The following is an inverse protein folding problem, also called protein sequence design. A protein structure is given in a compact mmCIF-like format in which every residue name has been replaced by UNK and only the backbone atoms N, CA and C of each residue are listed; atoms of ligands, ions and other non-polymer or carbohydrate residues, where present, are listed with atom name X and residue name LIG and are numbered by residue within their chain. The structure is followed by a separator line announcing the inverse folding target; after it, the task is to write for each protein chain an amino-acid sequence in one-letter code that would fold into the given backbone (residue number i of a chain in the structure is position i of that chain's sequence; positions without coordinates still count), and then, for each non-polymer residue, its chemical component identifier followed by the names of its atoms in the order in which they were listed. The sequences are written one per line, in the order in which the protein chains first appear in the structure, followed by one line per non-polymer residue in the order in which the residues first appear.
data_IF_298158633556
#
_entry.id   IF_298158633556
#
_cell.length_a   1.000
_cell.length_b   1.000
_cell.length_c   1.000
_cell.angle_alpha   90.00
_cell.angle_beta   90.00
_cell.angle_gamma   90.00
#
_symmetry.space_group_name_H-M   'P 1'
#
loop_
_entity.id
_entity.type
_entity.pdbx_description
1 polymer ?
#
# COMPACT_ATOMS: atom_id res chain seq x y z
N UNK A 1 40.67 -63.60 -5.88
CA UNK A 1 39.91 -62.93 -7.13
C UNK A 1 39.53 -61.39 -6.69
N UNK A 2 40.17 -59.91 -7.71
CA UNK A 2 39.93 -58.66 -6.91
C UNK A 2 38.68 -58.35 -6.27
N UNK A 3 38.55 -57.27 -5.02
CA UNK A 3 37.62 -57.02 -4.85
C UNK A 3 37.13 -55.36 -5.54
N UNK A 4 36.06 -55.53 -6.42
CA UNK A 4 35.78 -54.16 -6.81
C UNK A 4 35.00 -53.16 -6.00
N UNK A 5 36.19 -52.50 -5.58
CA UNK A 5 35.38 -51.02 -4.33
C UNK A 5 34.87 -49.43 -5.69
N UNK A 6 33.54 -49.74 -5.89
CA UNK A 6 33.34 -48.78 -6.71
C UNK A 6 33.24 -47.00 -5.86
N UNK A 7 33.70 -46.08 -6.39
CA UNK A 7 33.93 -44.95 -5.55
C UNK A 7 33.01 -44.12 -7.15
N UNK A 8 31.74 -43.98 -6.44
CA UNK A 8 31.09 -43.04 -6.72
C UNK A 8 31.74 -41.47 -6.39
N UNK A 9 31.97 -40.91 -8.19
CA UNK A 9 32.26 -39.58 -7.76
C UNK A 9 31.15 -38.66 -8.29
N UNK A 10 30.87 -37.80 -7.26
CA UNK A 10 29.63 -36.95 -7.17
C UNK A 10 30.41 -35.42 -7.68
N UNK A 11 30.04 -35.07 -8.69
CA UNK A 11 30.48 -33.92 -9.71
C UNK A 11 29.66 -33.21 -9.14
N UNK A 12 29.77 -32.25 -8.55
CA UNK A 12 29.45 -30.80 -7.91
C UNK A 12 29.17 -29.71 -9.43
N UNK A 13 27.94 -29.99 -9.88
CA UNK A 13 28.02 -28.87 -10.98
C UNK A 13 27.50 -27.64 -10.00
N UNK A 14 27.92 -26.58 -10.35
CA UNK A 14 27.83 -25.27 -10.18
C UNK A 14 26.58 -24.60 -10.73
N UNK A 15 25.96 -24.73 -9.47
CA UNK A 15 24.19 -23.68 -10.11
C UNK A 15 24.58 -22.60 -10.11
N UNK A 16 25.11 -22.09 -11.60
CA UNK A 16 25.26 -20.51 -11.69
C UNK A 16 23.68 -20.17 -12.12
N UNK A 17 23.58 -19.27 -10.82
CA UNK A 17 22.40 -18.25 -10.31
C UNK A 17 22.36 -17.30 -11.33
N UNK A 18 22.11 -16.89 -12.45
CA UNK A 18 21.65 -15.90 -13.74
C UNK A 18 20.60 -14.93 -12.51
N UNK A 19 21.42 -13.81 -12.69
CA UNK A 19 20.25 -12.93 -11.92
C UNK A 19 18.96 -12.24 -13.10
N UNK A 20 18.20 -12.84 -12.93
CA UNK A 20 17.23 -12.46 -13.78
C UNK A 20 17.08 -10.84 -13.46
N UNK A 21 17.55 -9.83 -14.09
CA UNK A 21 17.82 -8.52 -14.22
C UNK A 21 16.23 -8.31 -14.79
N UNK A 22 15.80 -7.79 -14.05
CA UNK A 22 13.97 -7.77 -14.46
C UNK A 22 14.25 -6.11 -14.76
N UNK A 23 14.26 -6.13 -16.10
CA UNK A 23 14.51 -4.81 -17.12
C UNK A 23 12.90 -3.89 -16.41
N UNK A 24 13.26 -3.25 -15.60
CA UNK A 24 12.10 -2.65 -15.27
C UNK A 24 11.86 -1.80 -16.80
N UNK A 25 10.74 -1.71 -17.13
CA UNK A 25 10.28 -1.41 -18.64
C UNK A 25 9.58 0.50 -18.28
N UNK A 26 10.54 1.05 -18.90
CA UNK A 26 10.87 2.69 -18.73
C UNK A 26 9.80 2.85 -19.12
N UNK A 27 8.98 4.07 -17.66
CA UNK A 27 7.45 4.89 -17.98
C UNK A 27 7.81 5.52 -19.04
N UNK A 28 7.00 5.15 -20.55
CA UNK A 28 6.96 6.11 -21.50
C UNK A 28 5.52 7.27 -21.28
N UNK A 29 5.63 8.21 -21.29
CA UNK A 29 5.12 9.26 -21.43
C UNK A 29 4.45 9.53 -22.76
N UNK A 30 3.34 9.82 -22.95
CA UNK A 30 2.93 9.84 -24.28
C UNK A 30 2.58 11.43 -24.62
N UNK A 31 2.20 11.68 -25.92
CA UNK A 31 2.15 12.71 -26.58
C UNK A 31 0.65 13.71 -26.12
N UNK A 32 0.59 14.89 -25.90
CA UNK A 32 -0.36 15.52 -25.90
C UNK A 32 -0.33 16.84 -26.84
N UNK A 33 -1.45 16.75 -27.46
CA UNK A 33 -1.42 17.62 -28.45
C UNK A 33 -1.12 19.36 -28.53
N UNK A 34 -0.12 20.05 -28.79
CA UNK A 34 0.28 21.11 -28.58
C UNK A 34 1.28 21.21 -27.56
N UNK A 35 1.54 20.10 -26.37
CA UNK A 35 2.59 20.67 -25.93
C UNK A 35 4.04 19.66 -26.15
N UNK A 36 5.52 19.93 -25.99
CA UNK A 36 6.14 19.49 -25.79
C UNK A 36 6.37 18.76 -24.57
N UNK A 37 7.07 17.59 -24.79
CA UNK A 37 7.35 16.97 -23.28
C UNK A 37 8.91 17.01 -23.39
N UNK A 38 9.40 17.53 -22.54
CA UNK A 38 10.48 17.41 -22.07
C UNK A 38 11.02 16.84 -20.80
N UNK A 39 11.90 15.69 -20.72
CA UNK A 39 12.39 14.40 -19.86
C UNK A 39 13.56 14.80 -19.39
N UNK A 40 13.96 16.43 -18.57
CA UNK A 40 15.37 16.36 -18.08
C UNK A 40 15.11 16.39 -17.11
N UNK A 41 14.76 15.18 -16.31
CA UNK A 41 15.52 14.74 -15.05
C UNK A 41 16.09 13.35 -15.02
N UNK A 42 16.90 12.97 -13.98
CA UNK A 42 17.30 11.64 -13.60
C UNK A 42 16.18 10.83 -13.33
N UNK A 43 16.04 9.74 -13.53
CA UNK A 43 15.23 8.45 -12.92
C UNK A 43 16.09 8.15 -11.38
N UNK A 44 14.82 9.34 -10.59
CA UNK A 44 15.21 8.72 -9.16
C UNK A 44 15.42 7.11 -9.01
N UNK A 45 16.35 7.10 -7.95
CA UNK A 45 15.93 5.03 -7.35
C UNK A 45 15.99 5.55 -5.87
N UNK A 46 15.85 4.41 -5.14
CA UNK A 46 16.13 4.17 -3.66
C UNK A 46 16.95 5.03 -3.31
N UNK A 47 18.22 5.14 -3.53
CA UNK A 47 19.76 5.84 -3.30
C UNK A 47 19.40 7.31 -3.21
N UNK A 48 18.55 7.86 -4.41
CA UNK A 48 18.54 9.30 -4.76
C UNK A 48 17.12 10.02 -4.42
N UNK A 49 16.35 9.58 -4.11
CA UNK A 49 14.98 10.03 -3.80
C UNK A 49 14.88 10.72 -2.94
N UNK A 50 15.57 10.92 -1.81
CA UNK A 50 15.43 12.17 -0.34
C UNK A 50 16.45 13.15 -1.34
N UNK A 51 16.92 13.58 -2.22
CA UNK A 51 17.37 14.63 -3.19
C UNK A 51 16.02 15.42 -3.70
N UNK A 52 15.01 14.65 -3.94
CA UNK A 52 13.95 14.76 -4.64
C UNK A 52 12.84 15.59 -3.52
N UNK A 53 12.47 14.49 -2.87
CA UNK A 53 11.36 14.87 -1.72
C UNK A 53 11.68 14.54 -0.59
N UNK A 54 12.72 14.76 0.10
CA UNK A 54 13.30 14.74 1.21
C UNK A 54 13.04 13.75 2.13
N UNK A 55 12.18 13.85 3.24
CA UNK A 55 11.69 13.38 4.39
C UNK A 55 10.95 12.60 4.26
N UNK A 56 9.85 12.80 2.97
CA UNK A 56 9.16 12.44 2.68
C UNK A 56 9.61 10.93 1.67
N UNK A 57 10.64 10.35 1.55
CA UNK A 57 11.39 9.70 0.59
C UNK A 57 11.72 8.49 1.31
N UNK A 58 11.60 8.37 3.01
CA UNK A 58 10.92 7.30 3.65
C UNK A 58 10.27 6.32 3.26
N UNK A 59 9.14 7.26 3.90
CA UNK A 59 7.81 6.08 3.57
C UNK A 59 7.39 6.00 1.80
N UNK A 60 7.91 6.45 0.73
CA UNK A 60 8.02 5.78 -0.28
C UNK A 60 9.07 4.71 -0.44
N UNK A 61 10.23 4.27 0.45
CA UNK A 61 10.80 3.34 0.07
C UNK A 61 10.68 2.15 1.21
N UNK A 62 9.86 2.80 2.17
CA UNK A 62 9.36 1.49 3.01
C UNK A 62 7.97 0.71 2.55
N UNK A 63 7.56 1.43 1.24
CA UNK A 63 6.14 0.84 0.61
C UNK A 63 7.03 0.59 -0.92
N UNK A 64 8.21 -0.06 -0.99
CA UNK A 64 8.84 -0.80 -2.23
C UNK A 64 8.81 -0.30 -3.15
N UNK A 65 9.32 1.55 -3.45
CA UNK A 65 10.04 2.18 -4.16
C UNK A 65 10.84 1.99 -4.86
N UNK A 66 10.55 1.72 -5.88
CA UNK A 66 12.04 1.40 -7.18
C UNK A 66 12.27 2.64 -8.11
N UNK A 67 11.31 3.12 -8.45
CA UNK A 67 11.80 4.40 -9.48
C UNK A 67 11.17 5.60 -9.68
N UNK A 68 11.49 6.64 -9.81
CA UNK A 68 10.65 8.35 -10.23
C UNK A 68 10.97 8.36 -11.24
N UNK A 69 10.10 8.39 -12.27
CA UNK A 69 10.24 8.94 -13.61
C UNK A 69 9.35 10.09 -13.66
N UNK A 70 10.08 11.47 -14.56
CA UNK A 70 9.35 12.62 -14.83
C UNK A 70 9.04 12.94 -15.82
N UNK A 71 8.34 14.10 -16.09
CA UNK A 71 8.20 14.57 -17.61
C UNK A 71 7.37 15.92 -17.13
N UNK A 72 7.97 16.78 -17.66
CA UNK A 72 6.89 18.38 -18.17
C UNK A 72 6.55 18.03 -19.26
N UNK A 73 4.97 18.59 -19.54
CA UNK A 73 5.00 19.30 -20.74
C UNK A 73 4.25 20.48 -20.55
N UNK A 74 4.95 21.37 -21.59
CA UNK A 74 5.04 22.05 -21.84
C UNK A 74 3.84 23.03 -23.34
N UNK A 75 3.32 24.27 -23.00
CA UNK A 75 2.52 24.60 -23.74
C UNK A 75 3.09 26.57 -24.01
N UNK A 76 3.88 26.92 -24.86
CA UNK A 76 4.53 28.29 -24.87
C UNK A 76 5.44 28.55 -23.25
N UNK A 77 5.23 29.57 -23.54
CA UNK A 77 5.88 29.87 -21.68
C UNK A 77 5.14 30.09 -20.77
N UNK A 78 3.45 29.66 -20.52
CA UNK A 78 2.93 30.04 -19.53
C UNK A 78 2.29 28.61 -18.85
N UNK A 79 2.33 27.86 -19.49
CA UNK A 79 1.82 26.43 -19.39
C UNK A 79 2.70 25.48 -18.83
N UNK A 80 2.78 24.43 -18.28
CA UNK A 80 3.72 23.85 -17.74
C UNK A 80 2.91 22.79 -16.58
N UNK A 81 2.77 21.29 -17.14
CA UNK A 81 2.25 20.32 -16.31
C UNK A 81 3.30 19.76 -16.50
N UNK A 82 3.86 19.06 -14.90
CA UNK A 82 4.60 18.27 -14.13
C UNK A 82 3.78 16.78 -13.79
N UNK A 83 3.92 15.58 -14.37
CA UNK A 83 3.98 14.30 -14.31
C UNK A 83 5.16 13.45 -13.85
N UNK A 84 5.01 12.97 -12.41
CA UNK A 84 4.88 12.27 -11.97
C UNK A 84 4.69 10.63 -11.28
N UNK A 85 5.87 9.43 -11.95
CA UNK A 85 4.83 7.96 -12.02
C UNK A 85 6.21 7.64 -10.55
N UNK A 86 5.58 7.66 -9.94
CA UNK A 86 6.64 6.51 -9.00
C UNK A 86 5.59 5.02 -8.84
N UNK A 87 7.15 4.40 -9.26
CA UNK A 87 6.83 3.09 -9.35
C UNK A 87 7.71 1.89 -7.96
N UNK A 88 6.38 1.39 -7.61
CA UNK A 88 6.73 0.63 -6.35
C UNK A 88 6.73 -1.00 -6.98
N UNK A 89 6.73 -1.91 -6.17
CA UNK A 89 7.22 -3.39 -6.38
C UNK A 89 6.11 -4.08 -6.06
N UNK A 90 5.02 -3.65 -6.21
CA UNK A 90 3.58 -4.65 -6.51
C UNK A 90 2.42 -2.89 -6.18
N UNK A 91 1.03 -3.63 -6.98
CA UNK A 91 -0.10 -2.73 -6.20
C UNK A 91 -0.48 -2.54 -5.04
N UNK A 92 -0.47 -3.20 -4.36
CA UNK A 92 -0.74 -2.63 -2.46
C UNK A 92 0.33 -2.03 -2.31
N UNK A 93 1.25 -2.15 -2.74
CA UNK A 93 2.36 -0.56 -1.73
C UNK A 93 2.45 0.57 -2.73
N UNK A 94 1.77 0.43 -4.09
CA UNK A 94 1.47 2.00 -4.50
C UNK A 94 0.20 2.32 -4.30
N UNK A 95 -0.59 1.34 -3.90
CA UNK A 95 -2.01 1.76 -3.11
C UNK A 95 -1.53 2.49 -1.65
N UNK A 96 -0.53 1.64 -0.84
CA UNK A 96 -0.03 2.32 0.22
C UNK A 96 0.37 3.81 0.29
N UNK A 97 1.20 4.50 -0.49
CA UNK A 97 1.36 6.15 -0.78
C UNK A 97 0.32 6.42 -0.86
N UNK A 98 -0.60 6.26 -2.20
CA UNK A 98 -1.90 6.85 -2.21
C UNK A 98 -3.03 6.85 -0.83
N UNK A 99 -3.04 6.42 -0.28
CA UNK A 99 -3.64 5.74 0.82
C UNK A 99 -3.39 6.94 2.09
N UNK A 100 -2.26 7.46 1.64
CA UNK A 100 -1.46 7.89 3.25
C UNK A 100 -1.88 9.01 2.45
N UNK A 101 -1.47 9.65 1.24
CA UNK A 101 -1.24 11.03 0.86
C UNK A 101 -2.56 11.70 0.36
N UNK A 102 -3.62 10.82 0.15
CA UNK A 102 -5.61 11.42 0.36
C UNK A 102 -5.69 11.55 1.74
N UNK A 103 -7.24 12.67 1.61
CA UNK A 103 -7.76 13.42 2.21
C UNK A 103 -9.43 12.77 1.77
N UNK A 104 -10.15 11.91 2.97
CA UNK A 104 -11.21 12.10 2.75
C UNK A 104 -12.20 13.06 2.00
N UNK A 105 -11.61 14.44 2.46
CA UNK A 105 -12.15 15.67 1.90
C UNK A 105 -12.29 16.01 0.16
N UNK A 106 -11.02 15.16 -0.21
CA UNK A 106 -11.01 15.23 -1.75
C UNK A 106 -12.03 15.43 -2.46
N UNK A 107 -11.75 15.61 -3.80
CA UNK A 107 -12.60 15.54 -4.94
C UNK A 107 -12.33 14.23 -5.51
N UNK A 108 -12.62 13.02 -5.48
CA UNK A 108 -12.20 11.58 -6.05
C UNK A 108 -13.02 11.52 -7.43
N UNK A 109 -12.45 10.51 -8.00
CA UNK A 109 -12.54 10.65 -9.84
C UNK A 109 -12.15 8.90 -10.02
N UNK A 110 -12.61 8.45 -10.73
CA UNK A 110 -12.54 6.95 -11.62
C UNK A 110 -11.39 6.94 -12.50
N UNK A 111 -10.56 6.89 -11.96
CA UNK A 111 -8.62 6.87 -12.75
C UNK A 111 -8.14 5.54 -12.30
N UNK A 112 -7.70 5.24 -12.66
CA UNK A 112 -6.98 3.44 -11.87
C UNK A 112 -7.64 3.16 -11.03
N UNK A 113 -6.80 2.58 -10.21
CA UNK A 113 -7.83 2.31 -8.71
C UNK A 113 -8.62 3.21 -8.39
N UNK A 114 -8.36 3.95 -8.61
CA UNK A 114 -9.00 5.41 -7.70
C UNK A 114 -7.88 6.48 -7.66
N UNK A 115 -8.44 7.76 -8.09
CA UNK A 115 -7.56 9.11 -8.33
C UNK A 115 -8.91 9.75 -6.95
N UNK A 116 -7.82 10.94 -7.03
CA UNK A 116 -8.62 12.58 -6.54
C UNK A 116 -7.69 13.75 -7.27
N UNK A 117 -8.60 14.60 -7.82
CA UNK A 117 -8.34 15.93 -8.68
C UNK A 117 -8.74 17.41 -7.59
N UNK A 118 -7.87 17.73 -7.66
CA UNK A 118 -8.02 19.40 -6.86
C UNK A 118 -7.39 20.71 -7.63
N UNK A 119 -8.05 21.93 -7.71
CA UNK A 119 -7.42 22.81 -8.56
C UNK A 119 -5.72 22.76 -8.84
N UNK A 120 -5.60 21.99 -10.27
CA UNK A 120 -4.77 22.31 -10.93
C UNK A 120 -3.29 20.82 -10.53
N UNK A 121 -4.21 19.68 -9.82
CA UNK A 121 -3.61 18.24 -9.87
C UNK A 121 -4.35 17.50 -9.68
N UNK A 122 -4.47 16.40 -10.33
CA UNK A 122 -4.80 15.05 -10.42
C UNK A 122 -3.39 14.06 -9.33
N UNK A 123 -3.74 13.24 -8.71
CA UNK A 123 -3.14 12.10 -8.36
C UNK A 123 -3.95 10.97 -8.15
N UNK A 124 -3.35 9.85 -8.82
CA UNK A 124 -4.40 8.26 -8.65
C UNK A 124 -3.00 7.11 -8.77
N UNK A 125 -3.78 6.13 -8.25
CA UNK A 125 -2.69 4.81 -8.49
C UNK A 125 -3.49 3.89 -9.41
N UNK A 126 -2.79 3.22 -10.36
CA UNK A 126 -3.08 1.91 -11.39
C UNK A 126 -1.88 0.93 -11.52
N UNK A 127 -2.17 -0.23 -11.20
CA UNK A 127 -1.05 -1.56 -10.83
C UNK A 127 -0.18 -0.68 -10.10
N UNK A 128 0.85 -1.26 -10.18
CA UNK A 128 2.08 -0.79 -9.08
C UNK A 128 2.80 0.85 -9.78
N UNK A 129 1.56 1.58 -10.18
CA UNK A 129 2.09 3.16 -10.01
C UNK A 129 1.33 4.03 -9.30
N UNK A 130 2.12 4.58 -8.81
CA UNK A 130 1.39 5.79 -7.90
C UNK A 130 1.62 7.17 -8.77
N UNK A 131 0.70 7.87 -9.66
CA UNK A 131 1.11 9.00 -10.33
C UNK A 131 0.33 10.61 -9.55
N UNK A 132 1.42 11.65 -10.16
CA UNK A 132 0.85 13.09 -10.05
C UNK A 132 0.92 13.58 -10.95
N UNK A 133 -0.03 14.43 -10.62
CA UNK A 133 0.25 15.18 -12.42
C UNK A 133 -0.27 16.89 -12.32
N UNK A 134 0.48 17.31 -12.17
CA UNK A 134 0.40 19.23 -11.14
C UNK A 134 1.02 20.17 -12.04
N UNK A 135 -0.20 21.16 -12.37
CA UNK A 135 0.47 22.52 -12.35
C UNK A 135 -0.15 23.54 -11.84
N UNK A 136 1.39 24.72 -11.77
CA UNK A 136 1.16 25.48 -10.96
C UNK A 136 0.60 26.98 -11.50
N UNK A 137 0.03 26.55 -12.91
CA UNK A 137 -0.57 27.67 -13.78
C UNK A 137 -2.22 27.20 -13.74
N UNK A 138 -2.95 28.35 -13.24
CA UNK A 138 -3.92 28.62 -12.92
C UNK A 138 -4.86 29.05 -14.01
N UNK A 139 -4.56 29.21 -15.57
CA UNK A 139 -5.24 29.29 -16.69
C UNK A 139 -6.07 28.18 -16.86
N UNK A 140 -7.12 28.32 -17.60
CA UNK A 140 -8.56 27.23 -17.63
C UNK A 140 -7.67 26.10 -18.70
N UNK A 141 -6.99 26.90 -19.62
CA UNK A 141 -6.30 25.66 -20.20
C UNK A 141 -5.45 24.82 -19.53
N UNK A 142 -4.13 25.36 -18.67
CA UNK A 142 -3.31 24.96 -17.96
C UNK A 142 -4.23 23.27 -17.58
N UNK A 143 -5.25 24.13 -16.27
CA UNK A 143 -6.31 23.26 -15.24
C UNK A 143 -6.74 22.30 -16.13
N UNK A 144 -7.60 22.18 -17.55
CA UNK A 144 -7.86 21.05 -18.49
C UNK A 144 -7.00 20.40 -18.68
N UNK A 145 -5.33 20.64 -18.91
CA UNK A 145 -4.08 19.72 -19.47
C UNK A 145 -4.09 18.89 -18.70
N UNK A 146 -4.08 19.73 -16.93
CA UNK A 146 -3.34 18.95 -15.85
C UNK A 146 -4.16 17.05 -16.46
N UNK A 147 -5.96 17.55 -16.18
CA UNK A 147 -6.83 16.64 -16.34
C UNK A 147 -6.80 15.72 -17.38
N UNK A 148 -6.15 15.73 -18.57
CA UNK A 148 -6.33 15.24 -20.18
C UNK A 148 -4.91 14.60 -19.69
N UNK A 149 -3.46 15.46 -19.66
CA UNK A 149 -2.33 14.34 -19.57
C UNK A 149 -2.49 13.36 -18.74
N UNK A 150 -3.08 12.97 -17.40
CA UNK A 150 -3.34 12.45 -16.58
C UNK A 150 -4.76 11.52 -17.16
N UNK A 151 -5.11 11.20 -17.88
CA UNK A 151 -6.09 10.53 -18.87
C UNK A 151 -5.09 9.65 -19.57
N UNK A 152 -4.62 10.32 -21.02
CA UNK A 152 -3.73 9.89 -21.35
C UNK A 152 -2.41 8.56 -20.39
N UNK A 153 -1.75 9.60 -19.40
CA UNK A 153 -0.86 8.88 -18.79
C UNK A 153 -1.25 7.23 -17.76
N UNK A 154 -2.55 7.36 -17.65
CA UNK A 154 -3.65 6.30 -17.10
C UNK A 154 -3.81 5.46 -17.92
N UNK A 155 -4.06 5.72 -19.36
CA UNK A 155 -4.01 4.74 -20.57
C UNK A 155 -2.99 4.44 -21.07
N UNK A 156 -1.98 4.91 -21.15
CA UNK A 156 -0.53 4.37 -21.29
C UNK A 156 0.34 3.11 -20.14
N UNK A 157 -0.74 3.09 -18.57
CA UNK A 157 0.38 2.26 -17.86
C UNK A 157 -0.77 1.15 -17.75
N UNK A 158 0.23 -0.17 -17.88
CA UNK A 158 -0.50 -1.23 -17.47
C UNK A 158 -0.78 -1.89 -15.86
N UNK A 159 -1.17 -2.50 -15.73
CA UNK A 159 -1.63 -3.12 -14.51
C UNK A 159 -3.13 -2.85 -14.21
N UNK A 160 -3.19 -3.63 -12.63
CA UNK A 160 -4.80 -3.58 -12.66
C UNK A 160 -5.57 -2.15 -12.37
N UNK A 161 -6.79 -1.78 -12.59
CA UNK A 161 -7.87 -0.56 -11.74
C UNK A 161 -8.74 -0.79 -11.02
N UNK A 162 -8.18 -2.42 -10.06
CA UNK A 162 -9.05 -2.25 -8.85
C UNK A 162 -8.43 -2.22 -7.74
N UNK A 163 -9.21 -1.67 -6.76
CA UNK A 163 -8.58 -1.60 -5.26
C UNK A 163 -8.37 -3.65 -5.17
N UNK A 164 -7.39 -2.80 -3.92
CA UNK A 164 -6.81 -4.50 -3.24
C UNK A 164 -8.28 -5.80 -2.96
N UNK A 165 -7.99 -6.40 -3.34
CA UNK A 165 -9.43 -7.30 -2.71
C UNK A 165 -9.53 -7.41 -0.95
N UNK A 166 -8.42 -7.63 -0.23
CA UNK A 166 -8.78 -7.48 1.02
C UNK A 166 -9.53 -6.51 1.71
N UNK A 167 -9.49 -5.47 0.93
CA UNK A 167 -10.77 -4.32 1.35
C UNK A 167 -12.18 -4.87 1.18
N UNK A 168 -12.30 -5.58 0.26
CA UNK A 168 -13.57 -6.30 0.68
C UNK A 168 -13.85 -7.25 1.63
N UNK A 169 -12.86 -7.44 2.64
CA UNK A 169 -13.05 -8.47 3.95
C UNK A 169 -13.61 -6.91 5.00
N UNK A 170 -13.13 -6.41 4.73
CA UNK A 170 -13.44 -5.30 5.71
C UNK A 170 -15.73 -4.78 5.89
N UNK A 171 -15.91 -5.17 6.82
CA UNK A 171 -17.64 -4.87 6.89
C UNK A 171 -18.03 -3.76 6.03
N UNK A 172 -19.25 -3.27 5.62
CA UNK A 172 -19.55 -2.50 4.62
C UNK A 172 -20.15 -1.27 5.63
N UNK A 173 -20.78 -1.82 7.06
CA UNK A 173 -21.64 -0.91 7.99
C UNK A 173 -20.59 -0.06 8.65
N UNK A 174 -20.65 1.02 9.03
CA UNK A 174 -20.08 2.18 9.50
C UNK A 174 -18.89 2.54 9.21
N UNK A 175 -18.23 1.48 8.03
CA UNK A 175 -17.01 2.15 7.54
C UNK A 175 -16.80 3.67 6.62
N UNK A 176 -16.28 4.18 7.61
CA UNK A 176 -15.50 5.33 6.69
C UNK A 176 -14.86 5.77 5.50
N UNK A 177 -16.40 6.02 4.12
CA UNK A 177 -15.15 6.03 2.75
C UNK A 177 -13.85 6.92 2.38
N UNK A 178 -13.12 6.18 2.13
CA UNK A 178 -11.44 6.70 1.31
C UNK A 178 -11.11 7.12 2.65
N UNK A 179 -11.53 6.18 4.01
CA UNK A 179 -10.16 6.37 4.90
C UNK A 179 -9.05 5.01 5.23
N UNK A 180 -9.33 3.79 3.86
CA UNK A 180 -8.96 2.89 3.89
C UNK A 180 -7.17 3.14 3.89
N UNK A 181 -6.27 2.32 5.02
CA UNK A 181 -5.35 2.52 4.41
C UNK A 181 -4.07 1.37 4.84
N UNK A 182 -2.55 1.62 3.88
CA UNK A 182 -2.42 0.30 4.11
C UNK A 182 -1.10 0.54 4.31
N UNK A 183 -0.81 -0.20 6.01
CA UNK A 183 0.83 0.13 6.89
C UNK A 183 1.73 -1.30 6.43
N UNK A 184 2.88 -0.91 6.40
CA UNK A 184 3.81 -1.71 5.91
C UNK A 184 4.76 -2.13 6.62
N UNK A 185 5.01 -0.98 7.99
CA UNK A 185 5.81 -1.64 8.88
C UNK A 185 5.64 -1.41 10.46
N UNK A 186 4.80 -0.72 10.96
CA UNK A 186 4.68 -0.58 11.98
C UNK A 186 3.15 -0.21 12.47
N UNK A 187 1.86 -1.07 12.47
CA UNK A 187 0.59 -0.96 13.18
C UNK A 187 1.02 -0.53 14.55
N UNK A 188 -0.03 0.01 15.28
CA UNK A 188 0.43 0.54 16.68
C UNK A 188 1.83 0.66 17.39
N UNK A 189 2.80 0.97 16.74
CA UNK A 189 3.48 1.22 16.96
C UNK A 189 4.67 -0.24 17.19
N UNK A 190 4.07 -1.49 17.11
CA UNK A 190 4.75 -2.58 17.04
C UNK A 190 5.36 -3.11 16.00
N UNK A 191 6.17 -3.14 15.43
CA UNK A 191 7.07 -3.57 14.13
C UNK A 191 6.35 -4.92 13.88
N UNK A 192 6.19 -5.64 14.64
CA UNK A 192 6.32 -7.10 13.91
C UNK A 192 4.62 -7.08 13.91
N UNK A 193 3.72 -5.96 14.10
CA UNK A 193 2.37 -5.89 13.34
C UNK A 193 2.59 -4.82 12.30
N UNK A 194 2.99 -5.43 10.88
CA UNK A 194 3.34 -4.89 10.31
C UNK A 194 2.46 -5.62 8.60
N UNK A 195 2.59 -4.80 7.45
CA UNK A 195 1.53 -5.33 6.59
C UNK A 195 0.30 -5.42 6.92
N UNK A 196 -0.51 -4.10 7.20
CA UNK A 196 -1.71 -4.40 7.56
C UNK A 196 -2.61 -3.37 6.39
N UNK A 197 -3.99 -4.23 6.05
CA UNK A 197 -4.56 -2.91 6.05
C UNK A 197 -5.62 -2.42 7.14
N UNK A 198 -6.40 -0.88 6.99
CA UNK A 198 -6.32 -0.60 8.46
C UNK A 198 -7.90 0.26 7.42
N UNK A 199 -9.46 0.20 7.96
CA UNK A 199 -10.65 0.32 7.90
C UNK A 199 -10.90 1.42 9.08
N UNK A 200 -11.41 3.04 8.83
CA UNK A 200 -11.63 3.89 10.06
C UNK A 200 -13.51 3.83 10.02
N UNK A 201 -14.08 3.74 10.99
CA UNK A 201 -15.74 3.65 11.88
C UNK A 201 -15.89 4.00 12.42
N UNK A 202 -17.22 4.31 12.12
CA UNK A 202 -18.16 5.43 13.15
C UNK A 202 -19.70 4.46 13.29
N UNK A 203 -19.94 4.09 14.59
CA UNK A 203 -21.02 3.06 14.49
C UNK A 203 -21.89 4.19 15.73
N UNK A 204 -22.82 4.89 15.25
CA UNK A 204 -23.43 5.78 16.87
C UNK A 204 -22.49 6.39 17.36
N UNK A 205 -22.09 6.52 18.42
CA UNK A 205 -21.08 7.58 19.09
C UNK A 205 -19.25 7.30 19.00
N UNK A 206 -19.31 5.66 18.54
CA UNK A 206 -18.09 4.59 18.56
C UNK A 206 -16.96 5.03 17.69
N UNK A 207 -15.96 5.28 17.65
CA UNK A 207 -14.67 5.84 16.60
C UNK A 207 -14.07 4.64 17.22
N UNK A 208 -13.84 3.26 15.52
CA UNK A 208 -12.88 2.60 16.02
C UNK A 208 -11.90 2.43 14.79
N UNK A 209 -11.10 1.60 14.76
CA UNK A 209 -10.26 1.12 13.21
C UNK A 209 -10.31 -0.47 13.72
N UNK A 210 -10.34 -1.01 12.28
CA UNK A 210 -10.25 -2.51 12.17
C UNK A 210 -9.11 -2.71 11.42
N UNK A 211 -8.03 -3.55 11.42
CA UNK A 211 -6.97 -3.63 10.69
C UNK A 211 -6.97 -5.14 10.66
N UNK A 212 -7.00 -5.45 9.33
CA UNK A 212 -6.57 -6.92 8.61
C UNK A 212 -5.08 -7.25 8.00
N UNK A 213 -4.63 -7.55 8.76
CA UNK A 213 -3.16 -8.72 8.15
C UNK A 213 -2.85 -9.21 6.78
N UNK A 214 -2.15 -8.45 5.97
CA UNK A 214 -1.71 -9.21 4.73
C UNK A 214 -0.23 -9.50 4.42
N UNK A 215 -0.29 -10.21 3.23
CA UNK A 215 -0.51 -11.91 3.40
C UNK A 215 -0.23 -12.50 4.73
N UNK A 216 -0.84 -13.21 5.17
CA UNK A 216 -1.11 -13.46 6.29
C UNK A 216 -0.90 -15.12 6.13
N UNK A 217 0.16 -16.08 5.96
CA UNK A 217 0.69 -17.24 5.64
C UNK A 217 -0.32 -17.51 7.10
N UNK A 218 -0.51 -18.96 7.58
CA UNK A 218 -0.46 -19.21 9.06
C UNK A 218 0.45 -19.32 9.89
N UNK A 219 1.72 -19.59 9.42
CA UNK A 219 3.19 -19.37 10.47
C UNK A 219 3.04 -18.04 10.44
N UNK A 220 3.08 -16.85 9.79
CA UNK A 220 3.65 -15.48 9.35
C UNK A 220 2.19 -14.89 10.69
N UNK A 221 0.95 -15.84 10.64
CA UNK A 221 -0.41 -14.55 11.39
C UNK A 221 0.08 -15.28 13.18
N UNK A 222 0.66 -16.77 13.25
CA UNK A 222 0.98 -17.31 14.26
C UNK A 222 1.89 -16.84 15.16
N UNK A 223 3.33 -16.67 14.51
CA UNK A 223 4.25 -16.11 15.07
C UNK A 223 3.68 -14.40 15.91
N UNK A 224 3.45 -13.61 14.80
CA UNK A 224 2.36 -12.32 14.94
C UNK A 224 1.91 -12.35 16.46
N UNK A 225 0.96 -13.39 16.38
CA UNK A 225 -0.18 -13.41 17.54
C UNK A 225 0.46 -13.76 18.73
N UNK A 226 1.56 -15.15 18.97
CA UNK A 226 2.10 -15.57 20.01
C UNK A 226 2.83 -14.40 20.40
N UNK A 227 3.64 -13.92 19.30
CA UNK A 227 4.54 -12.48 19.62
C UNK A 227 3.58 -11.22 20.70
N UNK A 228 2.33 -10.95 20.21
CA UNK A 228 1.56 -10.17 20.42
C UNK A 228 1.34 -10.72 21.86
N UNK A 229 0.71 -11.78 22.34
CA UNK A 229 0.35 -12.19 23.52
C UNK A 229 0.95 -12.50 24.47
N UNK A 230 2.73 -12.62 23.87
CA UNK A 230 3.90 -12.87 25.04
C UNK A 230 3.81 -11.86 25.48
N UNK A 231 3.86 -10.39 24.97
CA UNK A 231 4.46 -9.33 25.35
C UNK A 231 3.14 -9.04 26.76
N UNK A 232 1.67 -9.53 26.55
CA UNK A 232 0.80 -9.19 27.26
C UNK A 232 0.74 -10.40 28.68
N UNK A 233 1.80 -11.39 28.73
CA UNK A 233 1.25 -12.95 29.11
C UNK A 233 0.31 -13.73 29.48
N UNK A 234 -0.39 -13.51 27.97
CA UNK A 234 -1.25 -14.36 27.12
C UNK A 234 -0.55 -15.54 26.13
N UNK A 235 -1.10 -16.24 25.80
CA UNK A 235 -0.85 -17.78 25.05
C UNK A 235 -1.70 -17.81 24.03
N UNK A 236 -1.96 -18.37 23.00
CA UNK A 236 -2.67 -18.50 22.06
C UNK A 236 -3.80 -19.86 22.40
N UNK A 237 -3.67 -20.39 23.86
CA UNK A 237 -4.64 -21.67 24.13
C UNK A 237 -5.06 -20.75 25.14
N UNK A 238 -5.14 -19.54 25.67
CA UNK A 238 -6.41 -19.34 26.69
C UNK A 238 -7.18 -18.69 25.73
N UNK A 239 -7.54 -19.03 24.93
CA UNK A 239 -9.12 -18.46 24.08
C UNK A 239 -9.36 -19.73 22.86
N UNK A 240 -10.48 -20.02 23.24
CA UNK A 240 -10.80 -21.30 22.34
C UNK A 240 -11.10 -21.43 21.45
N UNK A 241 -12.06 -19.48 20.93
CA UNK A 241 -12.80 -19.08 19.43
C UNK A 241 -11.15 -18.26 19.22
N UNK A 242 -10.12 -18.03 19.43
CA UNK A 242 -9.41 -17.52 18.80
C UNK A 242 -9.23 -15.90 18.70
N UNK A 243 -10.12 -15.30 19.92
CA UNK A 243 -10.29 -13.75 20.19
C UNK A 243 -9.86 -13.55 21.72
N UNK A 244 -9.57 -12.53 21.22
CA UNK A 244 -9.02 -11.86 22.93
C UNK A 244 -9.25 -10.63 22.80
N UNK A 245 -9.19 -10.57 24.32
CA UNK A 245 -9.16 -9.05 24.93
C UNK A 245 -8.36 -8.83 25.68
N UNK A 246 -7.75 -7.98 25.60
CA UNK A 246 -6.37 -7.09 26.36
C UNK A 246 -5.80 -5.67 26.63
N UNK A 247 -5.36 -5.09 26.95
CA UNK A 247 -5.03 -3.37 27.29
C UNK A 247 -3.47 -3.57 27.19
N UNK A 248 -3.39 -2.64 26.19
CA UNK A 248 -2.25 -2.63 25.18
C UNK A 248 -1.76 -1.20 26.17
N UNK A 249 -0.32 -0.73 26.95
CA UNK A 249 0.29 -0.12 27.47
C UNK A 249 0.02 0.92 27.21
N UNK A 250 0.23 1.27 25.98
CA UNK A 250 0.34 2.62 24.55
C UNK A 250 -0.53 2.85 23.75
N UNK A 251 -1.38 1.54 23.64
CA UNK A 251 -2.51 1.66 22.53
C UNK A 251 -3.92 1.66 22.96
N UNK A 252 -3.64 1.33 24.70
CA UNK A 252 -5.27 1.09 24.84
C UNK A 252 -5.79 -0.49 25.01
N UNK A 253 -7.00 -0.88 24.78
CA UNK A 253 -8.18 -1.54 24.48
C UNK A 253 -7.97 -2.31 23.21
N UNK A 254 -7.84 -3.06 23.41
CA UNK A 254 -7.54 -4.32 22.06
C UNK A 254 -7.79 -5.48 22.03
N UNK A 255 -9.04 -5.77 20.48
CA UNK A 255 -9.43 -6.85 20.65
C UNK A 255 -8.97 -7.41 19.20
N UNK A 256 -8.84 -8.88 19.28
CA UNK A 256 -7.44 -9.40 18.42
C UNK A 256 -7.78 -10.57 18.30
N UNK A 257 -8.10 -10.69 16.82
CA UNK A 257 -8.64 -12.42 16.67
C UNK A 257 -8.11 -12.70 15.08
N UNK A 258 -8.15 -14.13 15.81
CA UNK A 258 -7.44 -15.06 14.38
C UNK A 258 -8.17 -16.41 13.99
N UNK A 259 -7.81 -16.32 12.74
CA UNK A 259 -8.67 -17.43 12.46
C UNK A 259 -7.53 -17.75 11.20
N UNK A 260 -6.86 -19.04 10.73
CA UNK A 260 -5.92 -19.52 9.54
C UNK A 260 -4.64 -18.42 9.12
N UNK A 261 -5.73 -17.87 8.04
CA UNK A 261 -4.70 -17.06 7.50
C UNK A 261 -5.78 -15.79 7.71
N UNK A 262 -6.13 -15.14 8.57
CA UNK A 262 -6.73 -13.79 8.75
C UNK A 262 -6.48 -13.53 9.88
N UNK A 263 -5.42 -12.25 10.34
CA UNK A 263 -5.39 -12.05 11.66
C UNK A 263 -6.55 -10.48 11.30
N UNK A 264 -7.09 -9.99 12.76
CA UNK A 264 -7.65 -9.13 12.81
C UNK A 264 -7.84 -8.38 13.94
N UNK A 265 -7.65 -7.24 14.14
CA UNK A 265 -6.97 -5.97 15.41
C UNK A 265 -7.94 -4.75 15.26
N UNK A 266 -8.68 -4.73 16.03
CA UNK A 266 -9.88 -3.29 16.43
C UNK A 266 -9.42 -2.68 17.96
N UNK A 267 -8.96 -1.14 17.24
CA UNK A 267 -8.73 -0.18 18.60
C UNK A 267 -9.88 0.79 18.51
N UNK A 268 -10.05 1.36 19.82
CA UNK A 268 -11.34 2.10 19.92
C UNK A 268 -12.24 1.82 20.11
N UNK A 269 -12.64 0.77 20.75
CA UNK A 269 -13.18 -0.10 21.68
C UNK A 269 -13.21 -0.03 23.24
N UNK A 270 -14.26 0.05 23.43
CA UNK A 270 -13.73 -0.57 25.08
C UNK A 270 -14.13 -1.71 25.23
N UNK A 271 -13.93 -2.26 26.76
CA UNK A 271 -14.31 -3.25 27.13
C UNK A 271 -15.75 -4.16 27.11
N UNK A 272 -16.63 -3.02 27.51
CA UNK A 272 -18.10 -2.58 27.03
C UNK A 272 -18.84 -2.85 26.03
N UNK A 273 -17.54 -2.64 24.66
CA UNK A 273 -18.37 -2.49 23.34
C UNK A 273 -18.00 -3.82 22.99
N UNK A 274 -17.60 -5.27 23.91
CA UNK A 274 -17.09 -6.29 22.88
C UNK A 274 -18.01 -6.98 22.31
N UNK A 275 -19.39 -6.78 22.47
CA UNK A 275 -20.61 -7.36 21.38
C UNK A 275 -20.10 -6.59 20.01
N UNK A 276 -20.32 -5.45 19.96
CA UNK A 276 -20.06 -4.61 18.87
C UNK A 276 -18.58 -5.17 18.17
N UNK A 277 -17.84 -4.52 18.80
CA UNK A 277 -16.36 -5.78 18.50
C UNK A 277 -16.68 -6.88 17.67
N UNK A 278 -17.23 -8.42 18.59
CA UNK A 278 -17.05 -9.58 17.77
C UNK A 278 -18.30 -9.39 16.38
N UNK A 279 -19.60 -8.89 16.36
CA UNK A 279 -20.65 -8.04 15.25
C UNK A 279 -19.38 -8.30 14.07
N UNK A 280 -18.26 -7.54 13.97
CA UNK A 280 -17.59 -6.88 13.16
C UNK A 280 -16.53 -8.00 13.08
N UNK A 281 -15.59 -8.81 14.23
CA UNK A 281 -14.81 -10.02 14.06
C UNK A 281 -15.18 -10.71 13.33
N UNK A 282 -16.57 -11.01 13.66
CA UNK A 282 -17.34 -12.91 12.90
C UNK A 282 -17.92 -12.17 11.75
N UNK A 283 -17.70 -11.12 11.13
CA UNK A 283 -18.09 -10.96 9.71
C UNK A 283 -16.75 -10.81 8.92
N UNK A 284 -15.15 -10.54 9.59
CA UNK A 284 -14.19 -10.93 9.00
C UNK A 284 -13.52 -12.67 8.89
N UNK A 285 -13.68 -13.10 9.90
CA UNK A 285 -13.22 -14.19 10.31
C UNK A 285 -14.40 -15.28 9.99
N UNK A 286 -14.58 -16.35 9.42
CA UNK A 286 -15.56 -17.27 9.43
C UNK A 286 -15.22 -18.68 9.44
#
# INVERSE_FOLDING_TARGET
MRNIVIRLLILFLPVIFNPIIVNAQEVQFPAYSGFKIEKNYPVYTPDDLWDYINGAAESYISLGFTNLYIAEYTSGKKINVKAEVYCHLNPVLAFGIYSMERSPSYNFINMGVQGYSEEGLVHFTKGKYYVKVISYSKSKKALASVMDIAVIIEQSLEGTSTMPGILDLFPAKGRLPNEEVFISESVIGHGFLRNAFRASYLSGEKDFKIYIFVPGTEQANREMLDTYLGKQGLEAADSADGKFFFKDGYNGEIFLAWESDVTVLITGLAEEDASLANEYINQIIR
#
